data_IF_853290879052
#
_entry.id   IF_853290879052
#
_cell.length_a   1.000
_cell.length_b   1.000
_cell.length_c   1.000
_cell.angle_alpha   90.00
_cell.angle_beta   90.00
_cell.angle_gamma   90.00
#
_symmetry.space_group_name_H-M   'P 1'
#
loop_
_entity.id
_entity.type
_entity.pdbx_description
1 polymer ?
#
# COMPACT_ATOMS: atom_id res chain seq x y z
N UNK A 1 -21.79 5.05 -9.24
CA UNK A 1 -19.99 4.32 -9.74
C UNK A 1 -19.19 4.79 -7.97
N UNK A 2 -19.12 4.15 -7.45
CA UNK A 2 -18.26 4.17 -6.53
C UNK A 2 -16.93 4.78 -6.90
N UNK A 3 -15.92 5.91 -6.36
CA UNK A 3 -15.36 6.33 -6.89
C UNK A 3 -13.35 5.50 -7.00
N UNK A 4 -12.64 5.95 -7.68
CA UNK A 4 -11.25 4.99 -7.71
C UNK A 4 -10.53 6.32 -6.72
N UNK A 5 -9.36 5.94 -6.15
CA UNK A 5 -8.70 6.26 -5.00
C UNK A 5 -7.33 6.00 -6.08
N UNK A 6 -6.46 7.63 -6.13
CA UNK A 6 -5.18 7.32 -6.80
C UNK A 6 -4.38 7.87 -5.96
N UNK A 7 -3.15 7.22 -5.48
CA UNK A 7 -2.09 8.06 -4.85
C UNK A 7 -0.70 7.89 -5.48
N UNK A 8 0.24 8.94 -5.06
CA UNK A 8 1.31 9.11 -6.37
C UNK A 8 2.52 9.36 -4.89
N UNK A 9 3.35 7.94 -4.82
CA UNK A 9 4.37 7.99 -4.07
C UNK A 9 5.71 8.88 -4.41
N UNK A 10 6.27 9.49 -4.22
CA UNK A 10 7.53 10.08 -4.65
C UNK A 10 8.80 10.06 -3.28
N UNK A 11 9.72 9.32 -3.59
CA UNK A 11 10.72 9.41 -2.67
C UNK A 11 11.98 10.25 -2.75
N UNK A 12 12.64 10.22 -1.85
CA UNK A 12 13.74 11.18 -2.03
C UNK A 12 15.21 10.83 -3.06
N UNK A 13 15.12 9.47 -3.63
CA UNK A 13 15.51 9.41 -4.50
C UNK A 13 15.04 9.61 -6.50
N UNK A 14 13.64 10.51 -6.07
CA UNK A 14 12.98 10.17 -7.67
C UNK A 14 12.45 9.35 -8.15
N UNK A 15 12.13 7.90 -7.03
CA UNK A 15 11.47 6.88 -7.51
C UNK A 15 10.10 7.40 -7.04
N UNK A 16 9.09 6.94 -7.83
CA UNK A 16 7.89 6.64 -8.51
C UNK A 16 6.68 5.65 -8.17
N UNK A 17 6.12 5.43 -6.84
CA UNK A 17 4.93 4.58 -7.05
C UNK A 17 3.10 5.26 -7.39
N UNK A 18 3.15 4.76 -8.21
CA UNK A 18 1.26 4.42 -8.19
C UNK A 18 0.46 4.14 -7.87
N UNK A 19 -0.47 4.36 -7.56
CA UNK A 19 -1.31 3.19 -6.78
C UNK A 19 -3.03 3.36 -6.68
N UNK A 20 -3.62 2.77 -7.74
CA UNK A 20 -5.22 2.52 -7.71
C UNK A 20 -5.81 1.80 -6.46
N UNK A 21 -6.67 2.10 -6.25
CA UNK A 21 -8.13 1.31 -5.34
C UNK A 21 -9.30 1.57 -5.01
N UNK A 22 -9.87 1.03 -4.11
CA UNK A 22 -11.15 1.58 -3.31
C UNK A 22 -11.00 0.85 -1.72
N UNK A 23 -11.89 1.60 -1.03
CA UNK A 23 -12.36 0.80 -0.11
C UNK A 23 -13.08 -0.65 -0.17
N UNK A 24 -13.48 -1.78 0.00
CA UNK A 24 -13.71 -2.51 -0.13
C UNK A 24 -13.47 -3.15 1.37
N UNK A 25 -14.44 -4.35 1.69
CA UNK A 25 -14.64 -5.23 2.94
C UNK A 25 -13.79 -4.38 4.34
N UNK A 26 -14.30 -3.22 4.53
CA UNK A 26 -14.14 -2.57 5.38
C UNK A 26 -12.19 -2.16 5.53
N UNK A 27 -12.05 -2.42 4.56
CA UNK A 27 -10.37 -2.00 4.40
C UNK A 27 -10.19 -1.24 2.79
N UNK A 28 -9.20 0.08 2.93
CA UNK A 28 -8.68 0.38 1.82
C UNK A 28 -7.83 -0.27 1.28
N UNK A 29 -7.49 -0.38 0.07
CA UNK A 29 -6.69 -1.72 -0.85
C UNK A 29 -6.16 -0.50 -1.81
N UNK A 30 -5.11 -0.28 -2.06
CA UNK A 30 -4.46 0.18 -3.12
C UNK A 30 -3.44 -0.64 -4.66
N UNK A 31 -3.45 -0.55 -5.41
CA UNK A 31 -2.47 -1.52 -6.17
C UNK A 31 -2.01 -0.81 -7.23
N UNK A 32 -0.48 -1.42 -7.42
CA UNK A 32 0.30 -0.84 -8.41
C UNK A 32 1.74 -1.26 -8.74
N UNK A 33 2.19 -0.85 -10.00
CA UNK A 33 3.98 -1.64 -10.23
C UNK A 33 4.57 -0.69 -10.34
N UNK A 34 5.92 -0.87 -9.79
CA UNK A 34 6.99 -0.62 -9.91
C UNK A 34 8.37 -0.93 -10.62
N UNK A 35 9.29 -0.53 -11.01
CA UNK A 35 10.58 -1.41 -11.73
C UNK A 35 10.99 -1.93 -10.32
N UNK A 36 11.83 -2.69 -10.22
CA UNK A 36 12.92 -2.78 -9.09
C UNK A 36 14.17 -2.82 -9.58
N UNK A 37 15.03 -2.81 -8.09
CA UNK A 37 16.46 -2.73 -8.41
C UNK A 37 17.10 -3.26 -9.58
N UNK A 38 16.14 -4.56 -10.21
CA UNK A 38 16.94 -5.65 -11.04
C UNK A 38 16.23 -5.32 -12.57
N UNK A 39 15.62 -3.95 -12.67
CA UNK A 39 14.70 -3.90 -13.71
C UNK A 39 13.59 -4.45 -14.05
N UNK A 40 13.21 -5.63 -13.24
CA UNK A 40 12.00 -6.31 -13.68
C UNK A 40 10.68 -5.53 -12.77
N UNK A 41 9.48 -5.93 -13.35
CA UNK A 41 8.38 -5.08 -12.66
C UNK A 41 8.13 -5.41 -11.42
N UNK A 42 7.77 -4.87 -10.13
CA UNK A 42 7.50 -5.42 -9.17
C UNK A 42 5.87 -4.78 -8.62
N UNK A 43 4.75 -5.83 -8.60
CA UNK A 43 3.36 -5.33 -7.95
C UNK A 43 3.38 -5.09 -6.71
N UNK A 44 2.81 -4.27 -6.71
CA UNK A 44 2.88 -3.67 -5.04
C UNK A 44 0.96 -3.33 -4.41
N UNK A 45 0.84 -3.81 -3.25
CA UNK A 45 -0.33 -3.81 -3.13
C UNK A 45 -0.35 -3.30 -1.38
N UNK A 46 -1.06 -1.99 -1.06
CA UNK A 46 -1.28 -1.77 0.09
C UNK A 46 -2.46 -1.69 0.63
N UNK A 47 -2.37 -2.17 2.15
CA UNK A 47 -3.98 -2.70 2.79
C UNK A 47 -3.69 -1.67 3.65
N UNK A 48 -4.94 -0.68 4.36
CA UNK A 48 -5.21 -0.14 4.99
C UNK A 48 -6.64 -1.05 5.58
N UNK A 49 -6.46 -1.35 7.36
CA UNK A 49 -7.76 -2.14 8.05
C UNK A 49 -7.03 -1.33 9.38
N UNK A 50 -8.56 -0.76 9.24
CA UNK A 50 -9.23 -0.17 10.81
C UNK A 50 -8.91 -1.90 11.87
N UNK A 51 -8.14 -1.65 12.82
CA UNK A 51 -8.70 -2.17 13.79
C UNK A 51 -9.27 -2.02 15.05
N UNK A 52 -10.28 -3.24 15.88
CA UNK A 52 -10.93 -2.97 17.15
C UNK A 52 -10.04 -1.92 18.25
N UNK A 53 -8.95 -1.84 18.17
CA UNK A 53 -8.43 -1.34 19.56
C UNK A 53 -8.25 0.23 19.05
N UNK A 54 -8.82 0.50 17.60
CA UNK A 54 -9.09 2.24 17.37
C UNK A 54 -7.60 2.47 16.46
N UNK A 55 -6.82 1.42 16.34
CA UNK A 55 -5.14 1.70 15.52
C UNK A 55 -5.53 1.43 13.72
N UNK A 56 -4.96 1.49 13.39
CA UNK A 56 -5.13 1.26 11.41
C UNK A 56 -3.26 0.39 11.35
N UNK A 57 -3.98 -0.25 10.82
CA UNK A 57 -2.72 -1.86 10.85
C UNK A 57 -2.50 -1.09 8.85
N UNK A 58 -1.54 -0.53 8.34
CA UNK A 58 -0.62 -0.69 7.04
C UNK A 58 -0.14 -1.61 6.77
N UNK A 59 -0.48 -2.63 6.06
CA UNK A 59 0.54 -3.96 5.22
C UNK A 59 0.48 -3.64 4.10
N UNK A 60 2.17 -2.86 3.71
CA UNK A 60 2.52 -3.26 2.02
C UNK A 60 3.46 -4.41 1.91
N UNK A 61 2.59 -4.98 0.68
CA UNK A 61 3.67 -5.76 -0.17
C UNK A 61 3.58 -5.45 -1.51
N UNK A 62 4.90 -6.75 -1.56
CA UNK A 62 5.38 -6.71 -2.62
C UNK A 62 6.02 -8.00 -3.66
N UNK A 63 5.25 -8.14 -5.15
CA UNK A 63 5.53 -9.63 -5.60
C UNK A 63 6.14 -9.28 -7.04
N UNK A 64 7.29 -10.15 -7.43
CA UNK A 64 7.83 -10.07 -8.25
C UNK A 64 7.74 -11.48 -9.26
N UNK A 65 6.46 -12.11 -9.37
CA UNK A 65 5.30 -12.73 -9.54
C UNK A 65 4.02 -12.90 -10.38
N UNK A 66 4.05 -11.58 -10.07
CA UNK A 66 2.79 -10.60 -10.21
C UNK A 66 1.77 -11.37 -9.76
N UNK A 67 2.22 -11.54 -8.51
CA UNK A 67 0.86 -11.77 -7.27
C UNK A 67 0.62 -13.26 -6.76
N UNK A 68 1.51 -14.07 -7.27
CA UNK A 68 1.12 -15.26 -7.09
C UNK A 68 2.35 -15.26 -5.76
N UNK A 69 2.97 -14.74 -5.09
CA UNK A 69 3.71 -14.82 -3.93
C UNK A 69 3.87 -13.00 -3.66
N UNK A 70 3.71 -13.27 -1.98
CA UNK A 70 3.54 -11.65 -1.68
C UNK A 70 5.09 -11.79 -0.85
N UNK A 71 5.54 -10.48 -0.67
CA UNK A 71 6.47 -10.62 0.36
C UNK A 71 6.25 -8.87 0.95
N UNK A 72 6.63 -8.86 2.56
CA UNK A 72 6.17 -7.99 3.54
C UNK A 72 7.19 -6.72 3.09
N UNK A 73 6.90 -5.55 2.58
CA UNK A 73 8.02 -4.59 2.45
C UNK A 73 7.93 -3.65 3.63
N UNK A 74 5.84 -3.82 4.39
CA UNK A 74 6.22 -2.63 5.34
C UNK A 74 5.03 -3.10 6.07
N UNK A 75 5.48 -3.37 7.81
CA UNK A 75 3.95 -3.71 8.32
C UNK A 75 3.81 -2.51 9.57
N UNK A 76 3.01 -1.86 9.62
CA UNK A 76 2.86 -0.34 10.73
C UNK A 76 1.76 -0.25 11.13
N UNK A 77 1.89 0.64 12.56
CA UNK A 77 0.40 0.49 13.24
C UNK A 77 0.65 1.85 13.18
N UNK A 78 -0.61 2.86 12.73
CA UNK A 78 -1.28 4.07 13.21
C UNK A 78 -1.83 4.31 14.43
N UNK A 79 -1.35 5.11 15.28
CA UNK A 79 -2.65 5.33 16.27
C UNK A 79 -2.73 6.59 15.96
N UNK A 80 -3.71 7.21 16.62
CA UNK A 80 -4.14 8.81 16.58
C UNK A 80 -3.64 9.13 17.66
N UNK A 81 -2.35 10.50 17.17
CA UNK A 81 -1.98 11.38 17.78
C UNK A 81 -3.03 12.02 19.25
N UNK A 82 -2.79 11.60 20.33
CA UNK A 82 -3.07 12.43 21.38
C UNK A 82 -2.90 14.27 21.32
N UNK A 83 -4.10 14.91 20.98
CA UNK A 83 -3.71 16.34 21.18
C UNK A 83 -3.16 16.32 22.28
N UNK A 84 -1.81 18.08 22.95
CA UNK A 84 -1.66 17.89 23.85
C UNK A 84 -2.28 18.95 24.49
#
# INVERSE_FOLDING_TARGET
MAGVWRQTWVDNGGGHLRLEGRFVDGRMVLEGDTVGADGKRLRNRITWTPLEDGRVRQLWEASSDSGANWSVSFDGYYERAMSP
#
